data_IF_001522176805
#
_entry.id   IF_001522176805
#
_cell.length_a   1.000
_cell.length_b   1.000
_cell.length_c   1.000
_cell.angle_alpha   90.00
_cell.angle_beta   90.00
_cell.angle_gamma   90.00
#
_symmetry.space_group_name_H-M   'P 1'
#
loop_
_entity.id
_entity.type
_entity.pdbx_description
1 polymer ?
#
# COMPACT_ATOMS: atom_id res chain seq x y z
N UNK A 1 -26.93 21.80 4.85
CA UNK A 1 -25.53 20.97 5.36
C UNK A 1 -25.39 20.00 4.26
N UNK A 2 -24.96 20.19 2.78
CA UNK A 2 -25.48 18.74 2.48
C UNK A 2 -23.78 18.11 2.30
N UNK A 3 -23.67 16.58 3.03
CA UNK A 3 -22.68 16.36 3.07
C UNK A 3 -22.34 15.43 2.39
N UNK A 4 -23.43 15.06 1.12
CA UNK A 4 -23.17 13.78 1.04
C UNK A 4 -23.15 13.57 -0.45
N UNK A 5 -22.15 14.79 -1.21
CA UNK A 5 -22.06 15.02 -2.67
C UNK A 5 -20.72 14.90 -3.24
N UNK A 6 -19.28 14.37 -2.48
CA UNK A 6 -18.28 14.32 -2.57
C UNK A 6 -17.38 12.90 -3.12
N UNK A 7 -18.37 11.76 -2.70
CA UNK A 7 -17.95 10.56 -3.42
C UNK A 7 -17.95 9.96 -4.39
N UNK A 8 -18.83 11.21 -5.40
CA UNK A 8 -19.13 10.28 -6.69
C UNK A 8 -18.39 10.83 -7.79
N UNK A 9 -17.12 12.27 -7.15
CA UNK A 9 -16.71 12.79 -8.16
C UNK A 9 -14.98 12.59 -8.59
N UNK A 10 -14.84 11.56 -8.17
CA UNK A 10 -13.32 10.87 -8.38
C UNK A 10 -13.21 9.42 -9.18
N UNK A 11 -13.93 9.36 -9.69
CA UNK A 11 -13.59 7.57 -10.41
C UNK A 11 -13.04 8.22 -11.74
N UNK A 12 -11.43 7.37 -11.47
CA UNK A 12 -10.42 7.60 -12.60
C UNK A 12 -11.31 7.31 -14.06
N UNK A 13 -10.95 8.46 -14.91
CA UNK A 13 -11.92 8.01 -16.44
C UNK A 13 -11.50 6.55 -16.52
N UNK A 14 -11.92 5.97 -17.44
CA UNK A 14 -11.32 4.50 -18.00
C UNK A 14 -10.30 4.56 -19.08
N UNK A 15 -10.07 6.10 -19.43
CA UNK A 15 -8.94 6.35 -21.03
C UNK A 15 -7.69 5.54 -20.93
N UNK A 16 -7.40 4.78 -21.62
CA UNK A 16 -5.99 4.66 -22.18
C UNK A 16 -5.01 5.14 -21.51
N UNK A 17 -4.00 4.77 -20.54
CA UNK A 17 -3.17 5.49 -19.83
C UNK A 17 -1.85 5.46 -20.51
N UNK A 18 -0.99 6.14 -21.13
CA UNK A 18 0.04 6.08 -21.37
C UNK A 18 1.32 5.27 -21.05
N UNK A 19 1.69 4.16 -21.88
CA UNK A 19 2.99 3.24 -21.44
C UNK A 19 4.32 4.22 -20.88
N UNK A 20 4.60 5.13 -21.49
CA UNK A 20 5.90 6.06 -20.91
C UNK A 20 5.45 6.26 -19.35
N UNK A 21 3.99 7.06 -19.57
CA UNK A 21 3.56 7.34 -17.86
C UNK A 21 4.02 6.26 -16.94
N UNK A 22 3.03 4.96 -17.25
CA UNK A 22 3.37 3.89 -16.50
C UNK A 22 4.77 3.75 -16.17
N UNK A 23 5.85 3.33 -16.82
CA UNK A 23 7.09 3.30 -16.41
C UNK A 23 7.36 4.25 -15.87
N UNK A 24 7.23 5.66 -15.84
CA UNK A 24 8.06 6.58 -15.16
C UNK A 24 7.71 6.09 -13.72
N UNK A 25 6.24 5.88 -13.23
CA UNK A 25 6.03 5.56 -12.01
C UNK A 25 6.33 4.09 -11.60
N UNK A 26 6.34 3.03 -12.33
CA UNK A 26 6.42 2.03 -11.55
C UNK A 26 8.27 1.57 -12.12
N UNK A 27 8.53 1.88 -13.17
CA UNK A 27 9.59 1.11 -14.35
C UNK A 27 9.54 0.47 -15.50
N UNK A 28 10.14 -0.17 -16.06
CA UNK A 28 9.66 -0.77 -17.21
C UNK A 28 10.41 -2.32 -17.08
N UNK A 29 10.95 -2.11 -16.25
CA UNK A 29 11.71 -3.88 -15.75
C UNK A 29 10.74 -4.39 -14.57
N UNK A 30 10.33 -5.66 -14.58
CA UNK A 30 9.59 -6.04 -13.68
C UNK A 30 10.97 -6.86 -12.69
N UNK A 31 11.02 -7.26 -11.49
CA UNK A 31 11.63 -7.84 -10.86
C UNK A 31 11.63 -9.02 -11.02
N UNK A 32 12.86 -10.10 -10.70
CA UNK A 32 13.01 -11.15 -11.14
C UNK A 32 12.08 -12.56 -10.30
N UNK A 33 12.31 -11.70 -9.05
CA UNK A 33 11.38 -12.17 -7.91
C UNK A 33 10.15 -11.76 -7.10
N UNK A 34 9.21 -12.10 -7.02
CA UNK A 34 8.22 -11.65 -6.40
C UNK A 34 7.87 -11.36 -4.64
N UNK A 35 7.02 -10.50 -4.02
CA UNK A 35 7.36 -10.30 -2.84
C UNK A 35 7.17 -10.98 -1.30
N UNK A 36 6.63 -12.12 -1.44
CA UNK A 36 6.94 -13.33 -1.26
C UNK A 36 7.86 -14.25 -1.10
N UNK A 37 8.71 -14.58 -2.08
CA UNK A 37 10.23 -14.84 -2.56
C UNK A 37 11.56 -13.98 -1.23
N UNK A 38 10.80 -12.60 -1.07
CA UNK A 38 11.81 -11.45 -0.61
C UNK A 38 11.28 -11.87 0.74
N UNK A 39 12.43 -12.57 1.87
CA UNK A 39 12.23 -12.09 2.89
C UNK A 39 12.06 -10.80 3.68
N UNK A 40 11.58 -10.76 5.04
CA UNK A 40 10.79 -9.78 5.42
C UNK A 40 12.08 -8.66 5.20
N UNK A 41 13.09 -8.57 5.44
CA UNK A 41 14.43 -8.16 5.64
C UNK A 41 14.73 -6.80 4.89
N UNK A 42 14.04 -7.15 3.40
CA UNK A 42 14.36 -6.42 2.18
C UNK A 42 13.03 -5.54 1.82
N UNK A 43 12.16 -5.34 2.74
CA UNK A 43 11.02 -4.69 2.51
C UNK A 43 11.45 -3.34 3.24
N UNK A 44 11.34 -1.66 2.82
CA UNK A 44 11.74 -0.59 3.57
C UNK A 44 10.93 -0.14 4.42
N UNK A 45 10.22 -1.20 5.73
CA UNK A 45 9.15 -0.78 6.43
C UNK A 45 9.97 -1.86 8.15
N UNK A 46 10.85 -3.25 7.28
CA UNK A 46 11.35 -4.57 8.17
C UNK A 46 12.45 -3.64 8.52
N UNK A 47 11.87 -2.91 10.01
CA UNK A 47 12.78 -3.19 11.23
C UNK A 47 11.61 -3.73 12.04
N UNK A 48 12.43 -4.70 12.58
CA UNK A 48 11.92 -5.66 13.14
C UNK A 48 11.43 -5.25 14.74
N UNK A 49 11.43 -4.03 14.50
CA UNK A 49 10.75 -3.37 16.03
C UNK A 49 9.49 -2.54 15.30
N UNK A 50 9.05 -2.17 14.36
CA UNK A 50 7.47 -1.72 14.21
C UNK A 50 6.65 -2.60 14.01
N UNK A 51 6.58 -3.43 13.50
CA UNK A 51 5.38 -4.22 13.34
C UNK A 51 4.70 -4.86 15.02
N UNK A 52 5.85 -5.97 15.61
CA UNK A 52 5.21 -6.27 16.31
C UNK A 52 5.06 -4.96 18.00
N UNK A 53 5.77 -3.91 17.90
CA UNK A 53 5.32 -3.14 18.59
C UNK A 53 3.76 -2.28 18.22
N UNK A 54 3.69 -1.79 17.34
CA UNK A 54 2.08 -1.87 16.37
C UNK A 54 0.74 -2.67 16.96
N UNK A 55 1.21 -4.21 17.22
CA UNK A 55 0.58 -5.41 17.53
C UNK A 55 0.21 -5.08 18.95
N UNK A 56 1.15 -5.32 19.79
CA UNK A 56 1.01 -5.24 21.29
C UNK A 56 0.02 -3.46 21.44
N UNK A 57 0.34 -2.83 20.56
CA UNK A 57 -0.58 -1.45 21.23
C UNK A 57 -1.86 -1.62 20.67
N UNK A 58 -2.20 -2.67 19.93
CA UNK A 58 -3.66 -3.14 19.27
C UNK A 58 -4.87 -4.19 20.34
N UNK A 59 -3.90 -4.71 21.21
CA UNK A 59 -4.60 -5.31 22.30
C UNK A 59 -5.89 -4.68 23.14
N UNK A 60 -7.15 -5.14 22.85
CA UNK A 60 -8.20 -4.32 23.46
C UNK A 60 -7.78 -4.47 25.40
N UNK A 61 -7.85 -3.49 26.05
CA UNK A 61 -8.20 -3.15 27.47
C UNK A 61 -9.02 -4.92 28.32
N UNK A 62 -10.20 -5.06 27.45
CA UNK A 62 -10.54 -6.08 28.24
C UNK A 62 -10.35 -8.18 28.32
N UNK A 63 -9.25 -8.21 27.78
CA UNK A 63 -8.24 -9.33 27.85
C UNK A 63 -8.01 -9.44 29.14
N UNK A 64 -8.43 -9.90 30.45
CA UNK A 64 -8.03 -10.22 31.32
C UNK A 64 -9.07 -11.65 32.14
#
# INVERSE_FOLDING_TARGET
MDITDHAEQARPSRDPIDRARLARIFGDVLPDTTRDERGDGDSPGSSESGGDEWLRRQVPPHHG
#
